data_IF_952628337799
#
_entry.id   IF_952628337799
#
_cell.length_a   1.000
_cell.length_b   1.000
_cell.length_c   1.000
_cell.angle_alpha   90.00
_cell.angle_beta   90.00
_cell.angle_gamma   90.00
#
_symmetry.space_group_name_H-M   'P 1'
#
loop_
_entity.id
_entity.type
_entity.pdbx_description
1 polymer ?
#
# COMPACT_ATOMS: atom_id res chain seq x y z
N UNK A 1 4.16 -41.33 -10.39
CA UNK A 1 2.79 -41.60 -10.80
C UNK A 1 2.51 -40.16 -11.51
N UNK A 2 2.13 -40.23 -12.98
CA UNK A 2 2.43 -38.77 -13.75
C UNK A 2 0.91 -37.72 -13.61
N UNK A 3 1.03 -37.27 -12.64
CA UNK A 3 0.43 -35.98 -12.81
C UNK A 3 -0.89 -35.60 -13.35
N UNK A 4 0.07 -35.60 -14.78
CA UNK A 4 -0.87 -35.66 -16.23
C UNK A 4 -1.56 -36.76 -16.52
N UNK A 5 -1.91 -38.31 -15.69
CA UNK A 5 -2.93 -38.85 -15.35
C UNK A 5 -4.16 -38.57 -14.83
N UNK A 6 -3.44 -38.15 -13.84
CA UNK A 6 -4.86 -37.64 -12.97
C UNK A 6 -5.80 -36.88 -13.65
N UNK A 7 -5.29 -35.65 -14.28
CA UNK A 7 -5.46 -34.21 -14.53
C UNK A 7 -5.92 -34.85 -15.74
N UNK A 8 -6.00 -35.86 -16.63
CA UNK A 8 -7.04 -36.25 -17.76
C UNK A 8 -8.05 -37.05 -17.58
N UNK A 9 -7.99 -38.10 -16.07
CA UNK A 9 -9.27 -39.13 -15.81
C UNK A 9 -10.18 -37.50 -15.54
N UNK A 10 -9.52 -36.80 -14.68
CA UNK A 10 -10.25 -35.62 -13.74
C UNK A 10 -11.08 -35.49 -15.05
N UNK A 11 -10.13 -35.02 -15.98
CA UNK A 11 -10.99 -34.15 -17.37
C UNK A 11 -11.86 -35.12 -17.79
N UNK A 12 -12.00 -35.87 -18.34
CA UNK A 12 -12.56 -37.67 -18.57
C UNK A 12 -14.06 -37.37 -17.97
N UNK A 13 -13.62 -37.37 -16.54
CA UNK A 13 -14.49 -37.55 -15.48
C UNK A 13 -16.15 -36.66 -15.79
N UNK A 14 -15.42 -35.53 -16.07
CA UNK A 14 -16.82 -34.10 -16.12
C UNK A 14 -17.10 -34.40 -17.41
N UNK A 15 -16.25 -35.01 -18.60
CA UNK A 15 -17.02 -34.16 -20.12
C UNK A 15 -18.42 -36.06 -20.42
N UNK A 16 -17.67 -36.92 -19.46
CA UNK A 16 -18.20 -37.92 -20.13
C UNK A 16 -20.33 -37.95 -19.65
N UNK A 17 -20.32 -36.97 -18.68
CA UNK A 17 -21.77 -36.69 -18.09
C UNK A 17 -22.24 -35.28 -19.45
N UNK A 18 -21.95 -35.07 -19.69
CA UNK A 18 -22.25 -33.60 -20.66
C UNK A 18 -22.82 -34.25 -21.91
N UNK A 19 -24.21 -34.31 -22.09
CA UNK A 19 -25.06 -34.70 -22.64
C UNK A 19 -24.96 -33.65 -24.13
N UNK A 20 -24.27 -33.66 -25.27
CA UNK A 20 -24.59 -32.53 -26.52
C UNK A 20 -25.48 -32.66 -27.07
N UNK A 21 -26.52 -31.28 -26.91
CA UNK A 21 -27.28 -31.26 -27.91
C UNK A 21 -27.33 -30.34 -29.16
N UNK A 22 -28.03 -30.93 -30.06
CA UNK A 22 -28.13 -30.06 -31.26
C UNK A 22 -28.27 -28.32 -31.22
N UNK A 23 -27.56 -27.39 -31.67
CA UNK A 23 -27.74 -25.89 -31.15
C UNK A 23 -26.30 -25.08 -31.16
N UNK A 24 -26.62 -23.98 -30.54
CA UNK A 24 -25.33 -22.98 -31.08
C UNK A 24 -25.40 -22.88 -29.47
N UNK A 25 -24.01 -22.69 -29.16
CA UNK A 25 -23.64 -22.41 -27.62
C UNK A 25 -24.13 -21.37 -27.06
N UNK A 26 -24.95 -21.39 -25.88
CA UNK A 26 -25.29 -20.11 -25.18
C UNK A 26 -24.53 -19.66 -23.79
N UNK A 27 -24.15 -18.43 -23.80
CA UNK A 27 -23.24 -18.10 -22.69
C UNK A 27 -24.24 -17.49 -21.65
N UNK A 28 -24.42 -18.18 -20.41
CA UNK A 28 -25.94 -17.90 -19.10
C UNK A 28 -24.43 -17.13 -17.68
N UNK A 29 -25.05 -16.09 -17.85
CA UNK A 29 -24.34 -15.76 -16.78
C UNK A 29 -25.07 -16.19 -15.31
N UNK A 30 -24.23 -16.97 -14.31
CA UNK A 30 -24.52 -17.58 -13.23
C UNK A 30 -25.14 -16.35 -11.88
N UNK A 31 -24.58 -15.44 -11.81
CA UNK A 31 -25.13 -14.39 -10.77
C UNK A 31 -26.02 -13.03 -11.00
N UNK A 32 -26.90 -13.59 -11.98
CA UNK A 32 -28.04 -12.53 -12.78
C UNK A 32 -29.03 -13.68 -12.49
N UNK A 33 -30.47 -13.22 -12.39
CA UNK A 33 -32.04 -14.02 -12.45
C UNK A 33 -31.78 -14.47 -13.75
N UNK A 34 -31.27 -13.58 -14.77
CA UNK A 34 -32.06 -13.33 -16.49
C UNK A 34 -30.94 -14.19 -16.92
N UNK A 35 -29.42 -14.19 -16.27
CA UNK A 35 -28.18 -14.75 -17.52
C UNK A 35 -27.46 -14.05 -17.84
N UNK A 36 -27.75 -12.42 -17.99
CA UNK A 36 -27.42 -11.60 -18.55
C UNK A 36 -26.01 -11.19 -18.32
N UNK A 37 -25.07 -10.79 -18.51
CA UNK A 37 -24.01 -10.21 -17.66
C UNK A 37 -23.74 -8.70 -17.68
N UNK A 38 -24.45 -8.15 -16.53
CA UNK A 38 -23.93 -6.69 -16.33
C UNK A 38 -22.51 -6.81 -15.51
N UNK A 39 -21.36 -5.60 -15.79
CA UNK A 39 -20.96 -5.28 -15.19
C UNK A 39 -20.79 -5.13 -13.88
N UNK A 40 -21.75 -4.56 -13.41
CA UNK A 40 -22.14 -4.37 -11.86
C UNK A 40 -21.82 -5.62 -11.32
N UNK A 41 -22.58 -7.27 -12.07
CA UNK A 41 -22.71 -8.22 -11.06
C UNK A 41 -21.47 -9.05 -10.53
N UNK A 42 -20.59 -8.54 -11.78
CA UNK A 42 -19.34 -9.25 -11.46
C UNK A 42 -18.37 -8.58 -10.33
N UNK A 43 -18.30 -7.19 -10.56
CA UNK A 43 -18.37 -6.26 -9.44
C UNK A 43 -18.44 -6.14 -8.32
N UNK A 44 -20.24 -6.63 -7.96
CA UNK A 44 -20.29 -7.07 -6.42
C UNK A 44 -19.41 -8.20 -6.27
N UNK A 45 -19.86 -9.60 -6.67
CA UNK A 45 -19.43 -10.62 -6.61
C UNK A 45 -17.89 -10.73 -6.20
N UNK A 46 -17.09 -9.67 -6.92
CA UNK A 46 -15.71 -9.49 -6.31
C UNK A 46 -15.62 -9.17 -5.16
N UNK A 47 -16.30 -7.87 -5.02
CA UNK A 47 -16.02 -7.23 -3.47
C UNK A 47 -16.80 -8.17 -2.13
N UNK A 48 -17.82 -8.71 -2.66
CA UNK A 48 -18.85 -10.02 -1.38
C UNK A 48 -17.52 -10.50 -0.93
N UNK A 49 -17.12 -11.24 -2.16
CA UNK A 49 -15.79 -12.57 -1.91
C UNK A 49 -14.55 -12.28 -1.22
N UNK A 50 -14.64 -10.54 -1.11
CA UNK A 50 -13.52 -10.01 -0.51
C UNK A 50 -13.63 -9.61 1.33
N UNK A 51 -12.62 -10.50 1.78
CA UNK A 51 -12.83 -10.23 3.29
C UNK A 51 -12.76 -8.31 3.88
N UNK A 52 -13.72 -7.97 4.31
CA UNK A 52 -13.93 -6.46 4.73
C UNK A 52 -12.65 -6.12 4.82
N UNK A 53 -12.40 -4.95 3.90
CA UNK A 53 -11.29 -4.40 3.75
C UNK A 53 -10.62 -3.34 4.54
N UNK A 54 -9.67 -4.20 4.81
CA UNK A 54 -8.43 -2.83 5.55
C UNK A 54 -8.40 -1.65 5.11
N UNK A 55 -8.68 -1.54 4.13
CA UNK A 55 -8.58 -0.29 3.38
C UNK A 55 -9.69 0.97 3.69
N UNK A 56 -10.56 0.44 4.20
CA UNK A 56 -11.77 1.29 4.63
C UNK A 56 -11.42 2.26 5.66
N UNK A 57 -10.62 1.99 6.43
CA UNK A 57 -9.32 3.21 7.22
C UNK A 57 -8.93 4.70 6.45
N UNK A 58 -7.41 4.35 5.53
CA UNK A 58 -7.22 5.07 5.32
C UNK A 58 -8.01 6.10 4.00
N UNK A 59 -9.46 5.64 3.22
CA UNK A 59 -10.20 6.80 2.68
C UNK A 59 -11.01 7.09 3.89
N UNK A 60 -11.19 7.44 4.99
CA UNK A 60 -12.10 7.80 6.15
C UNK A 60 -10.97 8.72 6.38
N UNK A 61 -9.69 9.01 6.20
CA UNK A 61 -8.76 9.82 7.01
C UNK A 61 -8.54 11.38 6.27
N UNK A 62 -8.73 12.19 6.95
CA UNK A 62 -8.72 14.09 6.44
C UNK A 62 -7.56 14.20 6.16
N UNK A 63 -6.72 13.58 4.64
CA UNK A 63 -5.42 13.15 4.42
C UNK A 63 -5.49 13.76 2.77
N UNK A 64 -4.80 14.68 1.83
CA UNK A 64 -4.86 14.71 0.63
C UNK A 64 -4.78 13.36 -0.20
N UNK A 65 -5.81 12.96 -1.26
CA UNK A 65 -5.89 11.90 -2.01
C UNK A 65 -4.64 11.37 -2.58
N UNK A 66 -3.93 12.21 -3.03
CA UNK A 66 -2.69 11.53 -3.52
C UNK A 66 -1.85 10.85 -2.47
N UNK A 67 -2.18 11.41 -1.26
CA UNK A 67 -1.42 10.12 0.07
C UNK A 67 -2.28 8.75 0.42
N UNK A 68 -3.58 9.05 0.56
CA UNK A 68 -4.53 8.20 0.40
C UNK A 68 -4.57 6.94 -0.78
N UNK A 69 -4.10 7.19 -2.15
CA UNK A 69 -4.06 6.10 -2.69
C UNK A 69 -2.42 5.67 -2.56
N UNK A 70 -0.89 6.69 -2.10
CA UNK A 70 0.02 6.09 -2.26
C UNK A 70 0.00 5.01 -1.03
N UNK A 71 -0.77 5.22 -0.01
CA UNK A 71 -0.92 4.90 1.79
C UNK A 71 -1.51 3.02 0.89
N UNK A 72 -2.77 3.17 0.19
CA UNK A 72 -3.15 1.70 -0.49
C UNK A 72 -2.33 1.17 -1.31
N UNK A 73 -1.61 1.55 -2.19
CA UNK A 73 -0.41 0.33 -3.07
C UNK A 73 1.22 0.34 -1.71
N UNK A 74 1.10 1.28 -0.61
CA UNK A 74 1.77 0.98 0.22
C UNK A 74 1.58 -0.87 1.09
N UNK A 75 0.23 -0.18 1.56
CA UNK A 75 -0.51 -1.80 2.49
C UNK A 75 -0.26 -2.75 1.42
N UNK A 76 -1.04 -2.45 0.07
CA UNK A 76 -1.01 -3.69 -1.04
C UNK A 76 0.67 -4.29 -1.16
N UNK A 77 1.41 -3.69 -0.81
CA UNK A 77 2.61 -3.82 -1.40
C UNK A 77 3.04 -4.03 -2.66
N UNK A 78 2.58 -2.94 -3.63
CA UNK A 78 2.98 -2.93 -4.93
C UNK A 78 3.45 -1.22 -5.20
N UNK A 79 4.12 -0.51 -4.27
CA UNK A 79 4.67 0.58 -4.37
C UNK A 79 6.04 0.23 -5.25
N UNK A 80 6.61 1.27 -6.11
CA UNK A 80 8.00 1.37 -7.08
C UNK A 80 8.97 1.59 -6.57
N UNK A 81 9.03 0.31 -5.20
CA UNK A 81 10.57 0.44 -4.94
C UNK A 81 11.30 -0.47 -5.87
N UNK A 82 12.63 -0.52 -5.81
CA UNK A 82 13.58 -1.19 -6.32
C UNK A 82 13.70 -2.55 -6.45
N UNK A 83 12.95 -3.16 -5.36
CA UNK A 83 12.32 -4.71 -5.19
C UNK A 83 11.67 -5.48 -6.33
N UNK A 84 10.58 -4.32 -6.28
CA UNK A 84 9.06 -4.18 -6.79
C UNK A 84 9.63 -3.76 -8.67
N UNK A 85 10.63 -3.59 -8.95
CA UNK A 85 11.05 -2.64 -10.10
C UNK A 85 11.39 -4.20 -10.93
N UNK A 86 12.65 -4.82 -10.06
CA UNK A 86 13.53 -5.88 -10.14
C UNK A 86 12.16 -6.92 -10.62
N UNK A 87 11.34 -7.06 -9.76
CA UNK A 87 10.11 -8.44 -10.35
C UNK A 87 9.83 -8.50 -11.34
N UNK A 88 10.01 -6.83 -11.89
CA UNK A 88 9.49 -6.40 -13.70
C UNK A 88 10.55 -6.32 -14.01
N UNK A 89 11.48 -7.18 -14.11
CA UNK A 89 12.80 -7.57 -15.14
C UNK A 89 14.09 -5.75 -15.15
N UNK A 90 13.39 -4.60 -14.38
CA UNK A 90 14.55 -4.13 -13.92
C UNK A 90 15.68 -4.45 -13.67
N UNK A 91 16.83 -3.92 -14.13
CA UNK A 91 18.35 -4.00 -14.09
C UNK A 91 19.11 -3.70 -13.32
N UNK A 92 19.10 -2.40 -12.41
CA UNK A 92 19.38 -1.43 -11.92
C UNK A 92 19.39 -2.24 -10.27
N UNK A 93 20.13 -1.10 -9.58
CA UNK A 93 21.03 -1.52 -8.33
C UNK A 93 19.86 -1.32 -7.91
N UNK A 94 19.70 -2.91 -6.38
CA UNK A 94 18.93 -3.07 -5.86
C UNK A 94 19.10 -2.02 -4.21
N UNK A 95 20.26 -1.62 -4.65
CA UNK A 95 20.52 -0.81 -3.20
C UNK A 95 19.90 0.20 -2.81
N UNK A 96 19.16 0.69 -1.54
CA UNK A 96 18.59 1.56 -0.89
C UNK A 96 19.81 2.77 -1.05
N UNK A 97 18.98 3.90 -0.98
CA UNK A 97 19.84 4.93 -1.44
C UNK A 97 20.35 5.45 -0.19
N UNK A 98 19.83 4.91 0.98
CA UNK A 98 20.47 5.40 2.38
C UNK A 98 21.61 4.67 2.65
N UNK A 99 21.37 3.40 2.67
CA UNK A 99 22.11 2.08 2.96
C UNK A 99 22.46 1.39 2.17
N UNK A 100 23.76 0.77 2.39
CA UNK A 100 23.98 -0.72 1.82
C UNK A 100 22.89 -1.98 1.39
N UNK A 101 21.74 -1.50 2.31
CA UNK A 101 20.99 -3.06 2.13
C UNK A 101 19.90 -3.06 0.75
N UNK A 102 19.62 -4.32 0.48
CA UNK A 102 18.51 -4.21 -0.39
C UNK A 102 17.34 -3.30 -0.25
N UNK A 103 16.51 -2.70 -1.28
CA UNK A 103 15.60 -1.86 -0.84
C UNK A 103 14.38 -2.39 -1.51
N UNK A 104 13.82 -3.03 0.25
CA UNK A 104 12.29 -3.68 0.41
C UNK A 104 11.51 -3.05 0.69
N UNK A 105 9.91 -3.09 0.46
CA UNK A 105 8.75 -1.91 1.75
C UNK A 105 9.48 -1.80 2.93
N UNK A 106 9.33 -3.15 3.47
CA UNK A 106 9.70 -3.23 4.58
C UNK A 106 11.37 -2.44 5.14
N UNK A 107 11.96 -2.82 4.12
CA UNK A 107 13.35 -2.01 4.44
C UNK A 107 13.03 -0.33 4.45
N UNK A 108 12.67 0.31 3.67
CA UNK A 108 12.77 1.65 3.15
C UNK A 108 12.05 1.61 3.77
N UNK A 109 10.62 1.86 4.46
CA UNK A 109 9.77 2.28 5.84
C UNK A 109 9.91 1.87 7.11
N UNK A 110 10.50 0.90 7.43
CA UNK A 110 10.73 0.48 8.76
C UNK A 110 11.75 0.37 9.25
N UNK A 111 12.41 -0.40 8.04
CA UNK A 111 13.85 -1.11 8.66
C UNK A 111 15.22 -0.21 8.47
N UNK A 112 15.15 0.60 7.52
CA UNK A 112 16.31 1.90 7.08
C UNK A 112 16.86 2.32 8.69
N UNK A 113 18.23 2.21 8.64
CA UNK A 113 19.06 2.97 9.96
C UNK A 113 18.55 4.36 10.06
N UNK A 114 18.32 4.78 8.99
CA UNK A 114 17.99 6.68 8.56
C UNK A 114 16.47 6.68 8.99
N UNK A 115 15.57 5.90 8.47
CA UNK A 115 14.10 5.67 9.12
C UNK A 115 13.88 5.02 10.27
N UNK A 116 14.17 4.07 10.67
CA UNK A 116 14.50 3.53 12.06
C UNK A 116 14.26 4.86 13.42
N UNK A 117 15.63 5.81 13.06
CA UNK A 117 15.51 7.22 13.73
C UNK A 117 14.15 8.33 13.64
N UNK A 118 13.94 8.46 12.52
CA UNK A 118 12.58 9.23 12.49
C UNK A 118 11.85 8.42 13.38
N UNK A 119 11.27 7.17 13.47
CA UNK A 119 10.10 6.42 13.80
C UNK A 119 10.36 6.20 15.24
N UNK A 120 11.73 6.30 15.85
CA UNK A 120 11.95 5.90 17.12
C UNK A 120 11.79 8.00 17.71
N UNK A 121 11.82 8.70 17.17
CA UNK A 121 11.54 10.29 17.69
C UNK A 121 9.87 9.95 18.03
N UNK A 122 9.06 9.55 16.97
CA UNK A 122 8.27 9.73 16.63
C UNK A 122 7.49 9.04 17.67
N UNK A 123 7.60 7.64 17.86
CA UNK A 123 7.22 6.67 18.63
C UNK A 123 7.15 7.00 20.06
N UNK A 124 8.82 7.65 20.18
CA UNK A 124 8.47 7.95 21.92
C UNK A 124 8.13 8.93 22.32
N UNK A 125 7.44 10.11 21.01
CA UNK A 125 6.98 11.39 21.41
C UNK A 125 5.31 10.90 21.82
N UNK A 126 4.73 9.77 21.14
CA UNK A 126 3.16 9.45 21.38
C UNK A 126 3.01 8.00 21.99
N UNK A 127 4.28 7.60 22.67
CA UNK A 127 4.31 6.71 24.20
C UNK A 127 3.70 5.29 22.98
N UNK A 128 4.17 4.80 21.65
CA UNK A 128 4.03 3.41 21.24
C UNK A 128 5.08 2.87 21.03
N UNK A 129 5.40 1.76 20.87
CA UNK A 129 5.91 0.52 20.17
C UNK A 129 5.99 0.68 18.92
N UNK A 130 6.90 0.56 17.82
CA UNK A 130 7.26 0.35 16.59
C UNK A 130 6.27 -0.67 16.03
N UNK A 131 6.12 -0.44 14.73
CA UNK A 131 5.20 -1.46 13.67
C UNK A 131 5.71 -2.85 13.54
N UNK A 132 5.86 -3.96 13.58
CA UNK A 132 6.82 -5.30 13.45
C UNK A 132 6.79 -5.15 11.52
N UNK A 133 5.44 -4.88 11.06
CA UNK A 133 5.60 -4.60 9.62
C UNK A 133 4.75 -3.60 8.92
N UNK A 134 4.98 -3.87 7.33
CA UNK A 134 3.77 -2.94 7.34
C UNK A 134 2.02 -3.77 7.39
N UNK A 135 2.07 -5.19 7.36
CA UNK A 135 0.79 -5.91 7.76
C UNK A 135 0.34 -5.62 8.89
N UNK A 136 0.89 -5.79 10.17
CA UNK A 136 1.10 -5.38 11.41
C UNK A 136 0.52 -3.78 11.62
N UNK A 137 1.19 -2.65 10.59
CA UNK A 137 0.93 -1.40 10.64
C UNK A 137 -0.62 -0.92 10.26
N UNK A 138 -0.61 -1.53 9.32
CA UNK A 138 -2.17 -1.27 8.58
C UNK A 138 -3.15 -1.96 9.06
N UNK A 139 -2.52 -3.13 10.32
CA UNK A 139 -3.96 -4.37 10.82
C UNK A 139 -4.48 -4.05 12.33
N UNK A 140 -3.44 -5.23 13.16
CA UNK A 140 -3.63 -4.55 14.44
C UNK A 140 -2.61 -3.34 15.50
N UNK A 141 -2.00 -3.37 14.65
CA UNK A 141 -1.57 -2.40 15.37
C UNK A 141 -1.71 -1.13 16.12
N UNK A 142 -3.04 -0.26 16.10
CA UNK A 142 -3.63 0.58 16.95
C UNK A 142 -5.05 -0.17 17.47
N UNK A 143 -5.12 -0.83 17.49
CA UNK A 143 -6.72 -1.75 18.30
C UNK A 143 -6.94 -1.30 19.14
N UNK A 144 -5.91 -1.16 20.09
CA UNK A 144 -6.28 -0.64 21.37
C UNK A 144 -6.60 0.47 21.43
N UNK A 145 -6.36 1.46 20.80
CA UNK A 145 -6.41 3.20 20.76
C UNK A 145 -7.96 3.40 20.44
N UNK A 146 -7.81 4.53 20.93
CA UNK A 146 -8.98 5.00 21.03
C UNK A 146 -9.51 5.78 19.92
N UNK A 147 -10.73 5.47 18.86
CA UNK A 147 -10.51 5.91 17.44
C UNK A 147 -10.27 7.79 17.38
N UNK A 148 -10.07 8.54 17.91
CA UNK A 148 -9.90 9.67 17.79
C UNK A 148 -8.07 10.21 17.54
N UNK A 149 -7.66 9.25 18.75
CA UNK A 149 -5.86 8.90 19.06
C UNK A 149 -5.66 8.41 17.82
N UNK A 150 -5.97 6.92 17.55
CA UNK A 150 -5.87 6.38 16.19
C UNK A 150 -5.87 7.47 14.75
N UNK A 151 -7.46 8.18 14.61
CA UNK A 151 -6.82 8.84 13.77
C UNK A 151 -5.98 9.62 13.72
N UNK A 152 -5.71 10.08 14.52
CA UNK A 152 -4.19 11.27 14.66
C UNK A 152 -3.18 9.81 14.50
N UNK A 153 -2.33 9.44 14.90
CA UNK A 153 -1.66 8.76 14.30
C UNK A 153 -1.41 8.12 13.39
N UNK A 154 -2.51 7.91 12.44
CA UNK A 154 -2.86 7.68 11.02
C UNK A 154 -2.59 9.09 10.08
N UNK A 155 -2.43 9.99 10.47
CA UNK A 155 -2.09 11.27 10.07
C UNK A 155 -0.76 11.57 10.06
N UNK A 156 -0.03 11.34 11.28
CA UNK A 156 1.26 11.40 11.13
C UNK A 156 1.83 10.08 10.67
N UNK A 157 1.65 8.69 10.79
CA UNK A 157 1.99 7.91 10.18
C UNK A 157 2.06 8.06 8.71
N UNK A 158 0.76 8.65 8.01
CA UNK A 158 0.81 9.30 6.50
C UNK A 158 1.68 9.94 6.41
N UNK A 159 2.09 11.05 6.99
CA UNK A 159 3.16 11.99 6.64
C UNK A 159 3.97 11.50 6.87
N UNK A 160 4.92 10.78 7.50
CA UNK A 160 6.40 10.60 7.74
C UNK A 160 5.88 9.48 6.46
N UNK A 161 5.41 8.23 5.75
CA UNK A 161 5.33 7.06 5.06
C UNK A 161 5.75 8.27 3.82
N UNK A 162 5.13 9.14 3.69
CA UNK A 162 5.06 10.12 2.64
C UNK A 162 6.19 11.08 2.13
N UNK A 163 6.52 11.58 3.48
CA UNK A 163 7.87 12.11 3.26
C UNK A 163 9.53 11.23 3.06
N UNK A 164 9.34 9.91 3.88
CA UNK A 164 9.96 8.89 3.40
C UNK A 164 10.42 8.73 1.77
N UNK A 165 9.33 8.54 1.51
CA UNK A 165 8.68 8.29 -0.09
C UNK A 165 9.54 9.45 -1.13
N UNK A 166 8.82 10.39 -0.68
CA UNK A 166 9.25 11.65 -1.37
C UNK A 166 10.51 12.16 -1.52
N UNK A 167 11.97 11.77 -0.28
CA UNK A 167 12.98 11.83 0.11
C UNK A 167 13.60 11.15 -0.82
N UNK A 168 13.24 9.41 -0.80
CA UNK A 168 14.05 8.42 -1.76
C UNK A 168 13.61 9.00 -2.88
N UNK A 169 12.79 9.36 -3.84
CA UNK A 169 12.34 9.83 -5.07
C UNK A 169 13.48 11.28 -5.05
N UNK A 170 13.68 12.16 -4.56
CA UNK A 170 14.71 12.89 -4.77
C UNK A 170 15.92 12.59 -4.95
N UNK A 171 16.16 11.90 -3.69
CA UNK A 171 17.59 11.19 -4.10
C UNK A 171 17.82 10.64 -5.50
N UNK A 172 17.10 9.76 -6.49
CA UNK A 172 16.88 8.75 -6.84
C UNK A 172 17.01 9.20 -8.48
N UNK A 173 15.56 10.34 -8.46
CA UNK A 173 15.66 11.07 -9.59
C UNK A 173 15.99 12.45 -9.80
N UNK A 174 16.22 13.42 -8.41
CA UNK A 174 16.37 14.40 -9.20
C UNK A 174 17.76 14.86 -8.48
N UNK A 175 18.60 13.67 -7.87
CA UNK A 175 19.61 13.57 -7.33
C UNK A 175 20.11 14.72 -6.40
N UNK A 176 18.85 15.07 -5.30
CA UNK A 176 19.34 15.62 -4.59
C UNK A 176 19.96 14.99 -3.23
N UNK A 177 20.99 15.79 -2.93
CA UNK A 177 22.01 14.82 -1.71
C UNK A 177 21.16 15.88 -0.40
N UNK A 178 20.33 14.59 0.59
CA UNK A 178 20.13 14.26 1.79
C UNK A 178 21.17 14.61 2.60
N UNK A 179 21.52 15.93 3.29
CA UNK A 179 22.42 16.23 4.69
C UNK A 179 21.95 15.72 5.65
N UNK A 180 20.55 15.85 6.25
CA UNK A 180 20.26 15.20 7.53
C UNK A 180 18.38 14.56 7.07
N UNK A 181 18.20 13.30 7.90
CA UNK A 181 17.20 12.76 7.90
C UNK A 181 16.39 14.03 8.39
N UNK A 182 15.98 14.65 9.40
CA UNK A 182 15.23 15.86 9.70
C UNK A 182 14.69 16.90 8.38
N UNK A 183 15.69 16.93 7.35
CA UNK A 183 15.40 17.74 6.41
C UNK A 183 14.25 17.17 5.54
N UNK A 184 13.99 16.12 5.77
CA UNK A 184 13.26 15.04 5.17
C UNK A 184 11.48 15.01 5.85
N UNK A 185 11.80 15.94 7.23
CA UNK A 185 10.13 15.95 7.77
C UNK A 185 10.21 17.35 7.92
N UNK A 186 11.58 18.40 7.91
CA UNK A 186 11.25 19.57 7.89
C UNK A 186 11.25 20.87 7.10
N UNK A 187 11.54 20.09 5.50
CA UNK A 187 11.48 19.84 3.74
C UNK A 187 10.57 21.02 3.44
N UNK A 188 9.30 20.82 4.33
CA UNK A 188 8.38 21.69 3.81
C UNK A 188 8.27 23.38 4.38
N UNK A 189 9.47 23.43 5.42
CA UNK A 189 9.22 24.89 5.84
C UNK A 189 10.43 25.90 5.46
N UNK A 190 11.14 25.37 4.44
CA UNK A 190 12.17 26.41 4.21
C UNK A 190 11.89 26.72 2.13
N UNK A 191 10.92 26.76 1.93
CA UNK A 191 10.28 27.58 0.50
C UNK A 191 11.22 27.00 -0.16
N UNK A 192 11.76 26.08 -0.32
CA UNK A 192 12.46 25.56 -1.99
C UNK A 192 11.71 24.26 -2.33
N UNK A 193 10.32 25.14 -2.96
CA UNK A 193 9.57 24.40 -3.86
C UNK A 193 9.12 25.16 -5.30
N UNK A 194 9.83 24.76 -6.21
CA UNK A 194 9.33 25.47 -7.47
C UNK A 194 8.24 24.86 -7.94
N UNK A 195 6.95 25.47 -7.12
CA UNK A 195 5.63 25.77 -7.82
C UNK A 195 5.00 24.50 -7.77
N UNK A 196 4.98 23.84 -6.79
CA UNK A 196 3.45 23.33 -6.33
C UNK A 196 3.74 23.33 -4.53
N UNK A 197 2.66 24.10 -3.84
CA UNK A 197 2.59 24.01 -2.65
C UNK A 197 1.32 23.16 -2.27
N UNK A 198 1.74 22.01 -1.08
CA UNK A 198 0.41 21.51 -0.74
C UNK A 198 0.65 21.36 0.62
N UNK A 199 0.69 22.62 1.51
CA UNK A 199 1.05 22.45 2.95
C UNK A 199 0.03 21.55 3.85
N UNK A 200 0.95 20.41 3.91
CA UNK A 200 0.78 20.01 5.31
C UNK A 200 0.58 20.43 6.47
N UNK A 201 1.23 21.55 6.90
CA UNK A 201 1.71 22.31 7.84
C UNK A 201 -0.10 22.65 8.98
N UNK A 202 -0.95 23.04 7.59
CA UNK A 202 -2.34 23.75 8.07
C UNK A 202 -2.89 22.40 8.47
N UNK A 203 -3.11 20.95 8.64
CA UNK A 203 -3.87 20.09 9.22
C UNK A 203 -3.38 19.78 10.01
N UNK A 204 -1.81 20.26 10.72
CA UNK A 204 -1.51 19.79 12.10
C UNK A 204 -1.46 21.22 13.00
N UNK A 205 -1.80 22.37 12.31
CA UNK A 205 -1.34 23.00 13.27
C UNK A 205 -3.19 23.21 13.77
N UNK A 206 -4.09 22.88 13.79
CA UNK A 206 -5.65 22.81 13.86
C UNK A 206 -6.49 21.76 14.79
N UNK A 207 -5.29 21.43 15.03
CA UNK A 207 -5.35 20.44 15.99
C UNK A 207 -4.36 19.81 17.21
N UNK A 208 -3.48 21.04 17.39
CA UNK A 208 -2.77 21.34 18.68
C UNK A 208 -2.79 22.78 19.03
N UNK A 209 -3.94 22.97 19.91
CA UNK A 209 -3.97 24.21 20.76
C UNK A 209 -2.67 23.99 21.36
N UNK A 210 -2.16 25.09 22.09
CA UNK A 210 -1.21 25.27 22.87
C UNK A 210 -1.63 24.91 24.44
#
# INVERSE_FOLDING_TARGET
>A
MDNKLVEWQNLVAQIVNVELVDGSDTFRWNLTKFGLYPVRSYYLHLIDNQPPSQHKMIWKLKIPLKIKIFLWFLQRGVVLIKDNLAKKNWKGSQKCCGCNSNETIKHLFLDCPYVRMVWRIIFFAIGLSQPISIRHMFGSWLSNQNKNIRNLIWVVVAAVCWAIWRCRNDIIFNKIKVNSILQVIFRERTGYDSGRSCSMTSTIRTHFPR
#
